data_IF_115574212513
#
_entry.id   IF_115574212513
#
_cell.length_a   1.000
_cell.length_b   1.000
_cell.length_c   1.000
_cell.angle_alpha   90.00
_cell.angle_beta   90.00
_cell.angle_gamma   90.00
#
_symmetry.space_group_name_H-M   'P 1'
#
loop_
_entity.id
_entity.type
_entity.pdbx_description
1 polymer ?
#
# COMPACT_ATOMS: atom_id res chain seq x y z
N UNK A 1 -19.01 -8.81 -2.11
CA UNK A 1 -17.64 -8.53 -2.31
C UNK A 1 -17.75 -7.63 -3.84
N UNK A 2 -17.17 -6.74 -4.04
CA UNK A 2 -16.87 -5.53 -5.04
C UNK A 2 -15.61 -5.61 -5.58
N UNK A 3 -15.59 -6.41 -6.79
CA UNK A 3 -14.50 -7.10 -8.02
C UNK A 3 -14.17 -5.49 -8.07
N UNK A 4 -14.82 -4.46 -8.24
CA UNK A 4 -13.99 -3.70 -8.90
C UNK A 4 -13.17 -2.97 -8.07
N UNK A 5 -13.64 -2.66 -6.34
CA UNK A 5 -12.62 -2.17 -5.48
C UNK A 5 -11.67 -3.01 -5.18
N UNK A 6 -11.37 -4.03 -5.43
CA UNK A 6 -10.63 -5.23 -5.24
C UNK A 6 -9.39 -5.01 -6.35
N UNK A 7 -10.07 -4.80 -7.35
CA UNK A 7 -9.05 -4.40 -8.75
C UNK A 7 -7.98 -3.58 -8.33
N UNK A 8 -9.01 -2.18 -8.22
CA UNK A 8 -8.40 -1.13 -7.95
C UNK A 8 -7.72 -1.48 -6.51
N UNK A 9 -7.25 -1.92 -5.62
CA UNK A 9 -6.90 -2.23 -4.36
C UNK A 9 -5.49 -2.60 -4.69
N UNK A 10 -5.64 -3.40 -5.69
CA UNK A 10 -4.60 -4.22 -6.35
C UNK A 10 -3.27 -3.54 -6.88
N UNK A 11 -4.14 -2.54 -8.01
CA UNK A 11 -3.55 -1.85 -8.49
C UNK A 11 -2.35 -0.85 -7.72
N UNK A 12 -3.24 -0.40 -6.99
CA UNK A 12 -2.81 0.89 -5.79
C UNK A 12 -1.56 0.19 -4.79
N UNK A 13 -1.52 -1.09 -4.68
CA UNK A 13 -0.49 -2.46 -4.15
C UNK A 13 0.86 -2.87 -4.73
N UNK A 14 0.33 -2.59 -6.33
CA UNK A 14 1.65 -2.99 -7.32
C UNK A 14 2.36 -1.87 -7.47
N UNK A 15 1.80 -0.62 -7.50
CA UNK A 15 2.29 1.02 -7.80
C UNK A 15 2.77 0.95 -6.48
N UNK A 16 2.57 0.57 -5.37
CA UNK A 16 3.56 0.99 -3.90
C UNK A 16 4.49 -0.27 -4.16
N UNK A 17 4.61 -0.86 -4.81
CA UNK A 17 5.91 -1.82 -4.68
C UNK A 17 6.55 -1.00 -5.70
N UNK A 18 6.62 -0.80 -6.71
CA UNK A 18 7.41 -0.45 -7.43
C UNK A 18 8.14 1.25 -7.04
N UNK A 19 7.57 1.74 -6.38
CA UNK A 19 7.70 3.10 -5.66
C UNK A 19 8.46 3.23 -4.77
N UNK A 20 8.21 2.16 -3.82
CA UNK A 20 9.20 2.43 -2.50
C UNK A 20 9.94 0.96 -2.26
N UNK A 21 9.40 0.05 -2.28
CA UNK A 21 10.11 -1.62 -2.07
C UNK A 21 10.95 -1.63 -2.51
N UNK A 22 12.16 -1.60 -3.60
CA UNK A 22 13.43 -1.23 -3.70
C UNK A 22 13.85 -0.05 -2.88
N UNK A 23 13.44 0.82 -2.83
CA UNK A 23 14.19 1.83 -2.05
C UNK A 23 14.49 1.15 -0.62
N UNK A 24 13.27 1.00 -0.13
CA UNK A 24 13.46 -0.20 1.20
C UNK A 24 14.34 -1.11 1.56
N UNK A 25 14.26 -2.03 0.41
CA UNK A 25 15.31 -3.13 0.15
C UNK A 25 16.88 -3.07 -0.05
N UNK A 26 17.49 -2.26 -0.76
CA UNK A 26 18.42 -1.04 -1.09
C UNK A 26 19.25 -1.19 -0.28
N UNK A 27 18.95 -0.87 0.93
CA UNK A 27 19.56 0.03 1.85
C UNK A 27 19.76 -0.67 2.90
N UNK A 28 19.83 -1.98 2.86
CA UNK A 28 19.87 -3.52 3.81
C UNK A 28 20.83 -4.21 3.79
N UNK A 29 21.82 -4.19 1.84
CA UNK A 29 22.46 -5.21 1.69
C UNK A 29 24.16 -4.52 1.74
N UNK A 30 23.93 -3.12 2.31
CA UNK A 30 25.67 -2.33 2.14
C UNK A 30 25.80 -2.29 3.86
N UNK A 31 26.89 -3.07 3.94
CA UNK A 31 27.59 -3.09 4.79
C UNK A 31 28.33 -2.31 6.11
N UNK A 32 27.79 -0.92 4.92
CA UNK A 32 29.02 0.18 4.78
C UNK A 32 28.12 0.89 5.95
N UNK A 33 28.74 1.83 7.16
CA UNK A 33 28.58 2.86 7.57
C UNK A 33 27.12 3.89 7.28
N UNK A 34 25.95 3.72 7.34
CA UNK A 34 25.06 4.66 6.65
C UNK A 34 25.03 5.90 7.51
N UNK A 35 24.99 6.93 6.83
CA UNK A 35 25.19 8.53 6.99
C UNK A 35 23.75 8.34 7.69
N UNK A 36 23.77 9.13 8.82
CA UNK A 36 22.29 9.74 9.83
C UNK A 36 21.51 10.29 8.60
N UNK A 37 21.94 10.80 7.72
CA UNK A 37 21.08 11.28 6.82
C UNK A 37 20.42 10.46 5.50
N UNK A 38 21.12 9.29 5.47
CA UNK A 38 20.80 8.22 4.45
C UNK A 38 19.62 7.29 5.58
N UNK A 39 19.79 7.45 7.09
CA UNK A 39 18.80 6.59 7.71
C UNK A 39 17.73 7.16 7.88
N UNK A 40 17.53 8.52 8.34
CA UNK A 40 16.34 9.62 8.38
C UNK A 40 15.87 9.01 6.78
N UNK A 41 15.89 9.53 5.42
CA UNK A 41 15.34 9.05 4.52
C UNK A 41 14.93 7.62 4.42
N UNK A 42 16.00 6.87 4.68
CA UNK A 42 15.06 5.57 4.43
C UNK A 42 13.84 5.23 5.44
N UNK A 43 13.80 5.84 6.86
CA UNK A 43 13.04 6.06 7.49
C UNK A 43 11.73 6.54 7.17
N UNK A 44 11.88 7.69 6.43
CA UNK A 44 10.97 8.62 5.89
C UNK A 44 10.34 7.61 4.80
N UNK A 45 10.65 6.98 4.05
CA UNK A 45 10.04 6.09 3.09
C UNK A 45 9.65 4.94 3.34
N UNK A 46 10.09 4.62 4.65
CA UNK A 46 9.61 3.28 5.72
C UNK A 46 8.10 3.70 5.89
N UNK A 47 7.61 4.90 6.90
CA UNK A 47 6.82 5.46 6.82
C UNK A 47 5.84 6.07 5.97
N UNK A 48 6.09 6.34 5.15
CA UNK A 48 5.40 6.71 3.51
C UNK A 48 5.06 5.30 3.17
N UNK A 49 5.48 4.41 2.94
CA UNK A 49 5.11 3.06 2.67
C UNK A 49 4.35 2.26 3.40
N UNK A 50 4.59 2.33 5.12
CA UNK A 50 3.65 1.35 6.29
C UNK A 50 2.47 2.29 5.62
N UNK A 51 2.32 3.78 5.81
CA UNK A 51 0.73 4.24 5.48
C UNK A 51 0.40 3.98 4.30
N UNK A 52 0.50 3.98 3.10
CA UNK A 52 -0.22 3.95 2.19
C UNK A 52 -0.27 2.59 2.13
N UNK A 53 0.40 1.29 2.67
CA UNK A 53 0.30 0.04 2.78
C UNK A 53 -0.88 -0.68 3.70
N UNK A 54 -1.35 0.62 4.83
CA UNK A 54 -2.32 0.39 5.75
C UNK A 54 -3.53 0.67 4.99
N UNK A 55 -3.47 2.00 4.18
CA UNK A 55 -4.49 2.27 3.61
C UNK A 55 -5.30 1.76 2.28
N UNK A 56 -4.62 1.18 1.35
CA UNK A 56 -4.60 0.18 0.60
C UNK A 56 -5.29 -1.16 1.65
N UNK A 57 -4.85 -1.70 2.13
CA UNK A 57 -5.21 -2.76 3.40
C UNK A 57 -6.80 -2.08 3.42
N UNK A 58 -7.21 -1.64 4.23
CA UNK A 58 -8.12 -1.07 4.88
C UNK A 58 -9.13 -1.10 3.41
N UNK A 59 -8.46 -0.52 2.50
CA UNK A 59 -9.54 -0.47 0.77
C UNK A 59 -10.15 -1.78 1.05
N UNK A 60 -9.03 -2.92 1.08
CA UNK A 60 -9.14 -4.06 0.48
C UNK A 60 -10.19 -5.05 1.28
N UNK A 61 -9.97 -4.51 2.43
CA UNK A 61 -11.06 -5.11 3.81
C UNK A 61 -12.41 -4.76 3.47
N UNK A 62 -12.50 -3.48 3.67
CA UNK A 62 -13.64 -3.03 3.05
C UNK A 62 -14.14 -3.79 1.37
N UNK A 63 -13.64 -3.76 0.43
CA UNK A 63 -13.80 -4.24 -0.56
C UNK A 63 -14.44 -5.90 -0.56
N UNK A 64 -13.79 -6.71 0.40
CA UNK A 64 -14.34 -7.88 0.80
C UNK A 64 -15.39 -7.64 1.47
N UNK A 65 -15.68 -6.79 2.77
CA UNK A 65 -16.51 -7.31 3.55
C UNK A 65 -18.38 -6.44 2.85
N UNK A 66 -18.03 -5.85 2.04
CA UNK A 66 -19.16 -5.04 1.17
C UNK A 66 -20.16 -5.98 0.57
N UNK A 67 -21.40 -6.41 1.46
CA UNK A 67 -22.16 -6.73 0.40
C UNK A 67 -22.91 -5.91 -0.86
N UNK A 68 -23.54 -6.73 -1.72
CA UNK A 68 -24.02 -6.07 -2.42
C UNK A 68 -25.09 -4.95 -2.55
N UNK A 69 -25.61 -3.77 -2.63
CA UNK A 69 -26.66 -3.10 -2.00
C UNK A 69 -27.69 -3.61 -3.17
N UNK A 70 -28.84 -4.34 -2.37
CA UNK A 70 -29.59 -4.45 -3.31
C UNK A 70 -30.33 -3.58 -4.25
N UNK A 71 -30.64 -4.00 -5.62
CA UNK A 71 -31.01 -3.03 -6.20
C UNK A 71 -32.43 -2.69 -5.77
N UNK A 72 -32.72 -1.14 -5.52
CA UNK A 72 -33.81 -0.21 -5.32
C UNK A 72 -34.68 -0.59 -6.00
N UNK A 73 -36.09 -0.72 -4.99
CA UNK A 73 -37.40 -1.12 -5.98
C UNK A 73 -37.32 -0.38 -7.04
N UNK A 74 -37.77 -0.66 -7.93
CA UNK A 74 -38.40 -0.32 -8.98
C UNK A 74 -40.36 0.39 -8.66
N UNK A 75 -40.55 1.42 -8.94
CA UNK A 75 -41.89 2.01 -8.72
C UNK A 75 -42.91 0.96 -9.59
#
# INVERSE_FOLDING_TARGET
MDPQRLKQAFQKLESLDDRLSYKIRSGSSSLSRQTVEQLEERHRHLAEFTLELKDILRETILALGSRPKPPAPTP
#
